data_IF_270351081833
#
_entry.id   IF_270351081833
#
_cell.length_a   1.000
_cell.length_b   1.000
_cell.length_c   1.000
_cell.angle_alpha   90.00
_cell.angle_beta   90.00
_cell.angle_gamma   90.00
#
_symmetry.space_group_name_H-M   'P 1'
#
loop_
_entity.id
_entity.type
_entity.pdbx_description
1 polymer ?
#
# COMPACT_ATOMS: atom_id res chain seq x y z
N UNK A 1 39.57 27.15 -74.47
CA UNK A 1 39.35 28.53 -74.23
C UNK A 1 39.45 28.51 -72.77
N UNK A 2 40.19 28.53 -72.22
CA UNK A 2 40.56 29.71 -71.20
C UNK A 2 39.47 29.44 -69.47
N UNK A 3 41.01 28.71 -68.77
CA UNK A 3 40.70 28.91 -67.18
C UNK A 3 40.62 30.32 -66.63
N UNK A 4 39.88 30.65 -65.45
CA UNK A 4 39.97 31.51 -64.83
C UNK A 4 40.69 31.69 -63.24
N UNK A 5 41.76 31.37 -62.60
CA UNK A 5 41.85 31.00 -61.25
C UNK A 5 41.87 32.24 -60.26
N UNK A 6 41.84 32.31 -59.22
CA UNK A 6 42.50 33.16 -58.13
C UNK A 6 41.15 33.31 -56.98
N UNK A 7 42.22 32.91 -55.32
CA UNK A 7 43.28 32.44 -54.79
C UNK A 7 42.95 32.88 -53.38
N UNK A 8 43.98 31.66 -52.78
CA UNK A 8 43.97 31.81 -51.22
C UNK A 8 44.90 33.11 -50.92
N UNK A 9 45.24 34.01 -49.47
CA UNK A 9 45.33 33.41 -48.16
C UNK A 9 45.11 34.44 -47.26
N UNK A 10 45.58 34.62 -46.23
CA UNK A 10 45.09 33.99 -45.02
C UNK A 10 45.38 35.11 -43.66
N UNK A 11 44.59 35.31 -42.74
CA UNK A 11 44.82 35.92 -41.72
C UNK A 11 44.83 35.08 -40.28
N UNK A 12 45.93 35.29 -39.69
CA UNK A 12 46.42 34.59 -38.12
C UNK A 12 45.72 35.46 -37.46
N UNK A 13 45.63 35.20 -35.83
CA UNK A 13 45.57 35.76 -34.78
C UNK A 13 45.05 35.75 -33.55
N UNK A 14 46.02 35.24 -32.53
CA UNK A 14 45.59 35.01 -31.25
C UNK A 14 44.79 34.32 -30.16
N UNK A 15 45.44 33.54 -30.05
CA UNK A 15 45.16 32.45 -28.79
C UNK A 15 44.77 33.53 -27.18
N UNK A 16 43.84 33.86 -26.77
CA UNK A 16 44.03 34.25 -25.43
C UNK A 16 43.96 33.03 -24.03
N UNK A 17 44.69 32.68 -23.94
CA UNK A 17 45.06 31.95 -22.84
C UNK A 17 44.04 32.61 -21.02
N UNK A 18 43.45 32.20 -20.98
CA UNK A 18 42.69 32.96 -19.55
C UNK A 18 43.35 31.78 -18.29
N UNK A 19 44.39 32.04 -17.23
CA UNK A 19 44.04 31.51 -16.15
C UNK A 19 43.82 32.10 -15.15
N UNK A 20 42.60 31.22 -14.92
CA UNK A 20 41.34 31.01 -13.54
C UNK A 20 41.29 30.19 -12.62
N UNK A 21 42.84 30.90 -11.61
CA UNK A 21 43.19 30.18 -10.28
C UNK A 21 42.08 29.38 -9.47
N UNK A 22 42.29 28.41 -9.21
CA UNK A 22 41.13 27.49 -8.74
C UNK A 22 41.57 27.76 -7.05
N UNK A 23 40.80 27.85 -6.61
CA UNK A 23 40.91 28.24 -4.83
C UNK A 23 41.55 26.88 -3.82
N UNK A 24 42.53 26.81 -3.66
CA UNK A 24 42.39 25.26 -2.92
C UNK A 24 41.57 25.44 -1.47
N UNK A 25 40.75 24.42 -1.12
CA UNK A 25 40.11 24.22 0.11
C UNK A 25 40.64 23.25 0.24
N UNK A 26 41.12 23.70 1.46
CA UNK A 26 41.90 21.91 2.40
C UNK A 26 40.95 21.44 2.82
N UNK A 27 41.51 19.99 3.17
CA UNK A 27 40.57 18.91 3.69
C UNK A 27 40.84 18.75 5.03
N UNK A 28 39.84 19.30 5.52
CA UNK A 28 39.25 18.82 7.47
C UNK A 28 38.91 17.70 7.43
N UNK A 29 39.37 16.39 7.48
CA UNK A 29 39.63 15.41 7.47
C UNK A 29 39.25 14.96 9.18
N UNK A 30 37.43 15.31 9.74
CA UNK A 30 36.81 14.69 10.99
C UNK A 30 36.69 14.17 10.39
N UNK A 31 36.97 12.51 10.33
CA UNK A 31 36.01 11.11 10.27
C UNK A 31 35.75 11.11 11.43
N UNK A 32 34.28 11.22 11.38
CA UNK A 32 33.34 11.11 11.82
C UNK A 32 33.20 9.61 11.71
N UNK A 33 33.77 8.35 12.72
CA UNK A 33 33.11 6.87 12.64
C UNK A 33 32.00 6.65 13.13
N UNK A 34 31.46 6.67 11.84
CA UNK A 34 30.24 5.73 11.70
C UNK A 34 29.88 4.31 12.15
N UNK A 35 30.24 4.21 13.80
CA UNK A 35 30.42 3.22 14.28
C UNK A 35 28.84 2.07 13.88
N UNK A 36 29.38 1.43 13.02
CA UNK A 36 28.10 0.29 12.93
C UNK A 36 27.34 0.63 13.78
N UNK A 37 26.04 0.48 14.02
CA UNK A 37 25.83 0.10 15.61
C UNK A 37 25.51 -1.27 15.40
N UNK A 38 26.04 -1.60 16.73
CA UNK A 38 26.15 -3.48 16.97
C UNK A 38 25.04 -3.57 17.04
N UNK A 39 24.79 -4.80 16.42
CA UNK A 39 23.85 -6.25 16.05
C UNK A 39 22.75 -6.08 17.18
N UNK A 40 21.91 -5.27 17.92
CA UNK A 40 20.90 -5.35 19.29
C UNK A 40 20.02 -6.59 19.11
N UNK A 41 19.89 -7.34 19.84
CA UNK A 41 19.48 -8.60 20.05
C UNK A 41 18.11 -8.27 20.42
N UNK A 42 17.25 -8.34 19.26
CA UNK A 42 15.57 -8.05 19.35
C UNK A 42 15.43 -9.77 19.84
N UNK A 43 13.82 -9.39 20.96
CA UNK A 43 13.58 -10.85 21.32
C UNK A 43 11.98 -10.33 20.93
N UNK A 44 11.32 -11.26 20.50
CA UNK A 44 9.79 -11.79 19.77
C UNK A 44 9.30 -12.64 20.31
N UNK A 45 8.11 -11.98 21.23
CA UNK A 45 7.16 -12.91 21.82
C UNK A 45 5.74 -12.61 21.08
N UNK A 46 5.20 -14.27 20.83
CA UNK A 46 4.07 -14.41 20.71
C UNK A 46 2.65 -14.99 21.10
N UNK A 47 1.77 -14.15 21.89
CA UNK A 47 0.95 -14.80 22.42
C UNK A 47 -0.46 -15.48 21.44
N UNK A 48 -1.25 -16.44 22.43
CA UNK A 48 -2.53 -16.40 21.32
C UNK A 48 -3.38 -17.05 22.69
N UNK A 49 -4.86 -17.18 22.32
CA UNK A 49 -5.80 -17.45 23.35
C UNK A 49 -5.62 -18.79 23.65
N UNK A 50 -5.30 -19.42 23.46
CA UNK A 50 -5.13 -20.95 24.12
C UNK A 50 -4.32 -21.61 25.05
N UNK A 51 -3.09 -20.31 24.63
CA UNK A 51 -1.59 -20.65 25.80
C UNK A 51 -2.72 -20.46 27.58
N UNK A 52 -3.53 -19.25 27.48
CA UNK A 52 -3.71 -18.84 28.84
C UNK A 52 -4.75 -20.32 29.27
N UNK A 53 -5.52 -21.25 28.50
CA UNK A 53 -6.72 -21.87 28.79
C UNK A 53 -5.39 -23.25 29.42
N UNK A 54 -4.33 -23.53 28.88
CA UNK A 54 -4.05 -24.51 29.46
C UNK A 54 -3.42 -24.31 31.03
N UNK A 55 -3.06 -23.07 31.12
CA UNK A 55 -2.17 -22.51 32.36
C UNK A 55 -3.70 -21.92 33.57
N UNK A 56 -4.69 -22.04 33.39
CA UNK A 56 -5.90 -21.92 34.64
C UNK A 56 -6.31 -23.72 34.76
N UNK A 57 -5.95 -24.26 34.03
CA UNK A 57 -6.35 -25.82 34.28
C UNK A 57 -5.38 -26.83 34.79
N UNK A 58 -3.87 -26.13 35.18
CA UNK A 58 -2.95 -26.71 36.30
C UNK A 58 -3.66 -26.45 37.50
N UNK A 59 -3.79 -28.16 38.18
CA UNK A 59 -4.66 -27.81 39.63
C UNK A 59 -3.50 -27.39 40.39
N UNK A 60 -2.34 -26.63 40.59
CA UNK A 60 -1.50 -26.05 41.07
C UNK A 60 -1.92 -24.06 41.64
N UNK A 61 -2.69 -23.96 40.48
CA UNK A 61 -2.75 -22.55 39.81
C UNK A 61 -4.69 -22.65 41.14
N UNK A 62 -4.73 -23.59 40.82
CA UNK A 62 -6.25 -23.02 41.84
C UNK A 62 -6.33 -23.23 43.00
N UNK A 63 -4.65 -23.26 43.66
CA UNK A 63 -4.72 -23.32 45.07
C UNK A 63 -4.88 -21.81 45.86
N UNK A 64 -4.58 -20.78 45.24
CA UNK A 64 -3.91 -19.79 45.60
C UNK A 64 -5.28 -18.90 45.72
N UNK A 65 -6.32 -18.89 45.10
CA UNK A 65 -7.43 -17.95 44.63
C UNK A 65 -9.01 -18.40 45.75
N UNK A 66 -8.75 -19.40 46.55
CA UNK A 66 -9.83 -19.94 47.52
C UNK A 66 -9.26 -19.40 48.91
N UNK A 67 -9.20 -17.97 49.35
CA UNK A 67 -9.10 -17.65 50.60
C UNK A 67 -9.57 -16.32 50.84
N UNK A 68 -11.41 -15.98 50.74
CA UNK A 68 -12.05 -15.26 51.12
C UNK A 68 -13.96 -15.71 50.89
N UNK A 69 -14.21 -16.57 52.27
CA UNK A 69 -15.37 -16.58 52.72
C UNK A 69 -15.80 -17.71 53.16
N UNK A 70 -16.72 -17.89 54.65
CA UNK A 70 -16.76 -18.11 55.63
C UNK A 70 -17.46 -19.54 55.79
N UNK A 71 -16.80 -20.68 56.45
CA UNK A 71 -17.47 -21.57 57.87
C UNK A 71 -18.80 -21.66 57.59
N UNK A 72 -18.96 -23.17 57.50
CA UNK A 72 -19.81 -23.69 58.11
C UNK A 72 -19.68 -25.35 57.89
N UNK A 73 -19.40 -25.89 58.94
CA UNK A 73 -19.64 -27.44 59.43
C UNK A 73 -19.63 -28.56 58.02
N UNK A 74 -19.28 -29.58 58.41
CA UNK A 74 -19.08 -30.41 59.28
C UNK A 74 -18.01 -31.60 59.10
N UNK A 75 -18.05 -32.29 60.45
CA UNK A 75 -17.06 -33.83 60.26
C UNK A 75 -17.51 -34.53 60.37
N UNK A 76 -16.59 -35.66 59.15
CA UNK A 76 -16.66 -37.34 59.57
C UNK A 76 -15.40 -37.54 58.96
N UNK A 77 -14.47 -38.42 60.06
CA UNK A 77 -13.86 -39.06 59.70
C UNK A 77 -13.48 -40.51 58.80
N UNK A 78 -12.67 -41.12 58.21
CA UNK A 78 -12.02 -42.50 58.25
C UNK A 78 -10.73 -42.44 57.42
N UNK A 79 -9.90 -43.05 58.02
CA UNK A 79 -8.51 -43.60 57.95
C UNK A 79 -8.50 -44.73 56.56
N UNK A 80 -7.67 -44.65 55.95
CA UNK A 80 -6.78 -45.88 55.83
C UNK A 80 -5.46 -45.65 54.87
N UNK A 81 -4.16 -46.19 54.97
CA UNK A 81 -3.13 -46.82 55.03
C UNK A 81 -3.05 -46.48 53.23
N UNK A 82 -2.12 -46.29 52.53
CA UNK A 82 -0.47 -46.31 52.94
C UNK A 82 0.09 -47.47 51.42
N UNK A 83 1.00 -46.98 50.40
CA UNK A 83 1.71 -47.97 49.97
C UNK A 83 3.07 -47.15 49.33
N UNK A 84 3.66 -47.63 49.56
CA UNK A 84 5.43 -46.85 48.72
C UNK A 84 5.89 -47.41 47.24
N UNK A 85 5.87 -47.20 46.41
CA UNK A 85 6.86 -47.12 45.50
C UNK A 85 7.32 -45.89 44.75
N UNK A 86 8.89 -46.46 45.16
CA UNK A 86 9.95 -46.15 43.69
C UNK A 86 10.38 -44.65 42.94
N UNK A 87 10.97 -44.25 43.19
CA UNK A 87 11.26 -43.54 42.14
C UNK A 87 11.76 -43.54 41.10
N UNK A 88 11.32 -43.32 39.69
CA UNK A 88 11.74 -43.57 38.40
C UNK A 88 12.42 -41.82 37.89
N UNK A 89 13.15 -42.17 37.24
CA UNK A 89 14.36 -41.36 36.85
C UNK A 89 13.47 -40.42 35.87
N UNK A 90 13.00 -39.05 36.01
CA UNK A 90 12.57 -38.26 35.24
C UNK A 90 13.58 -37.45 34.46
N UNK A 91 13.74 -37.90 33.15
CA UNK A 91 14.78 -36.84 31.99
C UNK A 91 14.32 -35.64 31.76
N UNK A 92 14.47 -34.54 32.95
CA UNK A 92 13.91 -33.08 32.87
C UNK A 92 14.01 -32.55 31.44
N UNK A 93 12.77 -32.72 30.59
CA UNK A 93 13.74 -31.96 29.64
C UNK A 93 13.55 -30.33 29.52
N UNK A 94 14.68 -29.26 29.08
CA UNK A 94 14.76 -28.07 29.29
C UNK A 94 13.64 -27.26 28.54
N UNK A 95 12.22 -28.01 28.13
CA UNK A 95 11.51 -27.05 27.54
C UNK A 95 10.80 -25.88 28.22
N UNK A 96 10.66 -26.48 29.92
CA UNK A 96 9.18 -26.00 30.73
C UNK A 96 10.74 -24.75 31.15
N UNK A 97 11.80 -24.67 30.97
CA UNK A 97 12.37 -23.43 31.78
C UNK A 97 11.93 -22.02 30.48
N UNK A 98 11.65 -22.44 29.73
CA UNK A 98 11.70 -21.27 28.33
C UNK A 98 9.97 -20.60 28.45
N UNK A 99 9.20 -21.38 28.82
CA UNK A 99 7.59 -21.14 29.25
C UNK A 99 7.56 -20.12 30.06
N UNK A 100 8.67 -20.34 31.43
CA UNK A 100 8.01 -19.53 32.75
C UNK A 100 8.81 -18.09 32.17
N UNK A 101 9.70 -17.91 31.85
CA UNK A 101 10.14 -17.01 31.39
C UNK A 101 9.53 -15.95 30.85
N UNK A 102 8.76 -16.39 29.84
CA UNK A 102 7.85 -15.95 28.73
C UNK A 102 6.44 -15.23 29.96
N UNK A 103 6.22 -16.16 30.78
CA UNK A 103 5.13 -15.98 31.76
C UNK A 103 5.08 -14.48 32.46
N UNK A 104 6.50 -14.45 32.87
CA UNK A 104 6.91 -13.67 34.16
C UNK A 104 7.44 -12.49 33.00
N UNK A 105 7.69 -12.62 32.20
CA UNK A 105 7.54 -11.02 31.32
C UNK A 105 6.33 -10.33 30.93
N UNK A 106 5.54 -11.35 30.57
CA UNK A 106 4.29 -10.96 30.23
C UNK A 106 3.41 -10.41 31.41
N UNK A 107 3.58 -11.17 32.81
CA UNK A 107 3.11 -10.43 33.95
C UNK A 107 3.52 -9.00 34.12
N UNK A 108 4.87 -8.73 33.61
CA UNK A 108 5.43 -7.50 34.22
C UNK A 108 4.97 -6.37 33.44
N UNK A 109 4.46 -6.55 32.22
CA UNK A 109 3.86 -5.75 31.33
C UNK A 109 2.30 -5.35 31.65
N UNK A 110 2.40 -4.52 32.77
CA UNK A 110 0.66 -4.40 33.40
C UNK A 110 0.80 -3.10 32.13
N UNK A 111 -0.59 -2.77 31.62
CA UNK A 111 -0.38 -1.71 30.43
C UNK A 111 -0.07 -2.22 28.70
N UNK A 112 0.11 -3.43 28.89
CA UNK A 112 0.07 -4.05 27.17
C UNK A 112 -0.56 -4.48 26.44
N UNK A 113 -1.20 -4.36 25.35
CA UNK A 113 -2.53 -4.23 24.72
C UNK A 113 -2.68 -6.12 24.53
N UNK A 114 -2.68 -6.98 25.35
CA UNK A 114 -2.99 -8.75 25.59
C UNK A 114 -4.46 -8.73 25.71
N UNK A 115 -5.08 -8.21 25.87
CA UNK A 115 -6.86 -7.99 25.97
C UNK A 115 -7.07 -8.54 24.97
N UNK A 116 -7.27 -10.29 25.21
CA UNK A 116 -8.48 -11.10 24.48
C UNK A 116 -9.56 -10.29 24.20
N UNK A 117 -10.23 -9.64 23.77
CA UNK A 117 -11.63 -9.17 24.16
C UNK A 117 -12.53 -10.07 22.88
N UNK A 118 -11.57 -10.52 22.42
CA UNK A 118 -12.56 -12.32 21.70
C UNK A 118 -12.95 -13.50 22.25
N UNK A 119 -12.20 -13.38 23.09
CA UNK A 119 -12.17 -14.76 24.45
C UNK A 119 -13.08 -15.71 24.69
N UNK A 120 -14.69 -14.81 23.94
CA UNK A 120 -15.91 -15.52 23.72
C UNK A 120 -16.30 -16.04 22.73
N UNK A 121 -15.29 -15.80 21.38
CA UNK A 121 -15.52 -15.68 20.30
C UNK A 121 -14.83 -17.18 19.70
N UNK A 122 -15.66 -18.22 19.92
CA UNK A 122 -15.18 -19.30 19.42
C UNK A 122 -14.41 -19.36 18.08
N UNK A 123 -14.90 -19.34 17.39
CA UNK A 123 -14.19 -18.58 15.50
C UNK A 123 -13.08 -17.89 15.83
N UNK A 124 -12.92 -16.60 16.31
CA UNK A 124 -11.86 -15.93 16.40
C UNK A 124 -11.17 -15.71 17.82
N UNK A 125 -9.91 -16.14 17.01
CA UNK A 125 -8.65 -16.11 17.71
C UNK A 125 -7.52 -15.03 17.19
N UNK A 126 -7.14 -14.15 18.37
CA UNK A 126 -6.42 -12.89 18.52
C UNK A 126 -5.08 -13.77 18.85
N UNK A 127 -4.17 -13.40 18.04
CA UNK A 127 -2.44 -13.75 17.57
C UNK A 127 -2.14 -12.45 17.73
N UNK A 128 -0.98 -12.37 18.57
CA UNK A 128 -0.27 -10.86 19.15
C UNK A 128 1.09 -11.25 19.19
N UNK A 129 1.84 -10.18 18.22
CA UNK A 129 3.64 -10.46 18.32
C UNK A 129 3.97 -8.83 18.85
N UNK A 130 4.78 -9.11 19.81
CA UNK A 130 5.98 -7.81 20.40
C UNK A 130 7.26 -7.87 19.86
N UNK A 131 7.53 -6.96 19.72
CA UNK A 131 9.13 -7.01 19.59
C UNK A 131 9.88 -6.19 20.88
N UNK A 132 10.50 -6.87 21.87
CA UNK A 132 11.79 -5.66 22.49
C UNK A 132 12.81 -6.11 22.01
N UNK A 133 13.46 -4.81 22.88
CA UNK A 133 14.95 -4.02 22.83
C UNK A 133 15.40 -3.23 24.05
N UNK A 134 16.23 -4.51 24.60
CA UNK A 134 16.58 -3.80 26.27
C UNK A 134 15.51 -3.63 26.95
N UNK A 135 14.77 -4.67 27.05
CA UNK A 135 13.45 -4.60 27.91
C UNK A 135 11.98 -3.77 27.45
N UNK A 136 12.37 -2.48 26.95
CA UNK A 136 11.22 -1.80 26.01
C UNK A 136 10.80 -2.23 24.72
N UNK A 137 9.51 -2.27 24.71
CA UNK A 137 8.61 -2.94 23.77
C UNK A 137 9.27 -2.03 22.43
N UNK A 138 9.31 -2.63 21.45
CA UNK A 138 9.78 -1.37 20.32
C UNK A 138 8.83 -1.97 19.07
N UNK A 139 7.82 -2.72 19.14
CA UNK A 139 7.51 -3.12 17.88
C UNK A 139 5.93 -3.95 18.02
N UNK A 140 4.60 -4.05 17.85
CA UNK A 140 3.68 -4.74 17.94
C UNK A 140 3.00 -5.12 16.34
N UNK A 141 2.39 -6.36 16.68
CA UNK A 141 1.67 -6.89 15.21
C UNK A 141 0.42 -7.67 16.15
N UNK A 142 -0.92 -7.29 15.80
CA UNK A 142 -1.94 -7.51 15.80
C UNK A 142 -2.47 -8.47 14.78
N UNK A 143 -2.98 -9.71 14.46
CA UNK A 143 -3.53 -10.54 13.99
C UNK A 143 -4.99 -11.56 14.37
N UNK A 144 -5.79 -11.62 13.65
CA UNK A 144 -6.76 -12.16 13.74
C UNK A 144 -6.96 -13.18 13.07
N UNK A 145 -6.95 -14.56 13.88
CA UNK A 145 -7.20 -16.23 13.05
C UNK A 145 -8.61 -16.33 13.09
N UNK A 146 -9.38 -16.39 11.99
CA UNK A 146 -10.79 -16.59 11.42
C UNK A 146 -11.30 -18.19 11.09
N UNK A 147 -11.59 -18.74 11.96
CA UNK A 147 -11.73 -20.04 11.43
C UNK A 147 -13.54 -19.85 10.66
N UNK A 148 -13.17 -19.50 9.31
CA UNK A 148 -14.73 -19.18 8.60
C UNK A 148 -15.30 -20.20 8.34
N UNK A 149 -15.11 -21.58 8.90
CA UNK A 149 -15.98 -22.90 7.99
C UNK A 149 -17.00 -22.96 9.29
N UNK A 150 -16.72 -22.05 10.65
CA UNK A 150 -17.23 -22.51 11.56
C UNK A 150 -18.38 -20.65 11.81
N UNK A 151 -18.64 -20.72 10.88
CA UNK A 151 -19.62 -19.16 10.76
C UNK A 151 -19.68 -19.30 9.50
N UNK A 152 -19.73 -20.11 8.55
CA UNK A 152 -20.06 -19.83 6.96
C UNK A 152 -21.59 -19.40 6.37
N UNK A 153 -22.18 -19.77 7.73
CA UNK A 153 -24.24 -19.88 7.03
C UNK A 153 -24.54 -18.32 7.67
N UNK A 154 -23.27 -17.33 8.59
CA UNK A 154 -23.64 -16.52 9.24
C UNK A 154 -22.63 -15.68 9.22
N UNK A 155 -21.25 -15.85 7.71
CA UNK A 155 -20.42 -15.15 7.57
C UNK A 155 -20.44 -13.86 8.03
N UNK A 156 -21.13 -12.94 6.80
CA UNK A 156 -21.27 -11.58 7.17
C UNK A 156 -21.87 -10.82 8.44
N UNK A 157 -22.51 -11.50 9.15
CA UNK A 157 -23.22 -11.38 10.65
C UNK A 157 -21.81 -11.04 11.51
N UNK A 158 -21.43 -12.19 11.50
CA UNK A 158 -20.35 -12.24 12.61
C UNK A 158 -19.32 -12.04 12.44
N UNK A 159 -18.71 -11.22 10.92
CA UNK A 159 -17.53 -10.83 10.77
C UNK A 159 -18.30 -9.14 10.78
N UNK A 160 -19.26 -8.76 11.26
CA UNK A 160 -19.05 -7.09 11.44
C UNK A 160 -19.09 -6.79 12.48
N UNK A 161 -18.89 -7.48 13.82
CA UNK A 161 -19.19 -7.24 15.11
C UNK A 161 -17.74 -7.02 16.21
N UNK A 162 -17.06 -7.73 14.99
CA UNK A 162 -15.97 -7.84 16.52
C UNK A 162 -15.12 -6.77 16.38
N UNK A 163 -14.39 -7.00 15.11
CA UNK A 163 -13.42 -5.46 14.23
C UNK A 163 -13.64 -5.07 13.10
N UNK A 164 -13.18 -3.32 13.24
CA UNK A 164 -13.58 -2.96 11.35
C UNK A 164 -12.47 -3.64 10.44
N UNK A 165 -11.54 -4.07 10.95
CA UNK A 165 -11.20 -4.79 9.87
C UNK A 165 -11.32 -6.33 9.61
N UNK A 166 -12.11 -6.73 10.51
CA UNK A 166 -13.23 -8.30 10.31
C UNK A 166 -14.02 -7.68 9.04
N UNK A 167 -14.59 -7.04 9.62
CA UNK A 167 -16.00 -6.32 8.88
C UNK A 167 -15.76 -5.67 7.57
N UNK A 168 -14.64 -5.06 7.23
CA UNK A 168 -14.57 -4.38 5.62
C UNK A 168 -13.54 -5.73 4.72
N UNK A 169 -13.13 -6.55 5.78
CA UNK A 169 -12.47 -7.86 4.97
C UNK A 169 -13.82 -8.56 4.29
N UNK A 170 -14.82 -8.91 5.19
CA UNK A 170 -16.07 -9.69 4.84
C UNK A 170 -16.86 -8.77 3.62
N UNK A 171 -16.53 -7.82 3.71
CA UNK A 171 -18.01 -7.00 2.86
C UNK A 171 -16.94 -6.85 1.34
N UNK A 172 -15.54 -6.34 1.90
CA UNK A 172 -15.10 -5.86 0.30
C UNK A 172 -15.25 -7.19 -0.10
N UNK A 173 -14.17 -8.37 0.31
CA UNK A 173 -13.79 -9.16 -0.55
C UNK A 173 -14.66 -10.50 -0.78
N UNK A 174 -15.60 -10.64 0.10
CA UNK A 174 -16.50 -12.04 0.35
C UNK A 174 -17.90 -12.06 -0.05
N UNK A 175 -18.77 -13.10 -0.20
CA UNK A 175 -19.86 -12.85 -0.51
C UNK A 175 -20.41 -12.88 1.23
N UNK A 176 -21.88 -13.59 1.16
CA UNK A 176 -22.49 -13.22 2.61
C UNK A 176 -22.13 -14.92 3.19
N UNK A 177 -21.83 -15.65 2.61
CA UNK A 177 -21.62 -16.78 2.79
C UNK A 177 -20.17 -17.35 3.49
N UNK A 178 -19.02 -16.23 3.00
CA UNK A 178 -17.68 -15.79 3.07
C UNK A 178 -16.82 -16.33 2.06
N UNK A 179 -17.22 -16.82 0.91
CA UNK A 179 -17.15 -17.36 -0.41
C UNK A 179 -16.46 -15.82 -1.41
N UNK A 180 -15.38 -16.21 -2.05
CA UNK A 180 -14.48 -14.86 -2.44
C UNK A 180 -15.53 -14.42 -3.39
N UNK A 181 -15.78 -13.32 -3.60
CA UNK A 181 -16.83 -12.85 -4.53
C UNK A 181 -16.02 -13.34 -6.11
N UNK A 182 -17.23 -13.51 -6.79
CA UNK A 182 -16.74 -14.07 -8.19
C UNK A 182 -15.92 -12.59 -9.20
N UNK A 183 -16.47 -11.37 -8.91
CA UNK A 183 -15.23 -10.54 -9.69
C UNK A 183 -13.74 -11.16 -9.08
N UNK A 184 -13.50 -11.26 -7.71
CA UNK A 184 -11.97 -11.25 -7.73
C UNK A 184 -11.16 -12.50 -7.71
N UNK A 185 -12.20 -13.32 -8.76
CA UNK A 185 -11.25 -15.00 -8.83
C UNK A 185 -11.86 -14.61 -11.44
N UNK A 186 -13.10 -13.91 -11.22
CA UNK A 186 -13.39 -14.08 -13.34
C UNK A 186 -12.95 -12.48 -13.55
N UNK A 187 -13.35 -12.00 -12.77
CA UNK A 187 -13.19 -10.50 -13.64
C UNK A 187 -12.07 -10.31 -14.55
N UNK A 188 -11.53 -9.66 -15.63
CA UNK A 188 -10.99 -9.73 -16.31
C UNK A 188 -9.66 -8.72 -15.78
N UNK A 189 -10.32 -7.24 -15.35
CA UNK A 189 -9.79 -6.58 -14.12
C UNK A 189 -9.76 -6.92 -12.80
N UNK A 190 -10.65 -7.20 -12.00
CA UNK A 190 -10.82 -6.75 -10.58
C UNK A 190 -10.13 -8.33 -9.91
N UNK A 191 -9.87 -9.23 -10.75
CA UNK A 191 -8.97 -10.54 -10.12
C UNK A 191 -7.59 -10.31 -9.57
N UNK A 192 -7.33 -9.10 -9.96
CA UNK A 192 -5.78 -8.47 -9.62
C UNK A 192 -4.74 -9.17 -10.61
N UNK A 193 -4.03 -9.87 -9.46
CA UNK A 193 -2.74 -10.57 -10.10
C UNK A 193 -3.45 -12.28 -10.48
N UNK A 194 -4.55 -12.38 -10.56
CA UNK A 194 -5.74 -13.58 -10.58
C UNK A 194 -5.11 -14.96 -10.50
N UNK A 195 -4.18 -14.96 -8.94
CA UNK A 195 -3.33 -16.00 -8.27
C UNK A 195 -4.61 -16.83 -7.64
N UNK A 196 -5.83 -15.67 -7.09
CA UNK A 196 -6.55 -16.27 -6.12
C UNK A 196 -7.62 -16.94 -6.67
N UNK A 197 -8.04 -18.51 -6.40
CA UNK A 197 -8.99 -18.91 -7.01
C UNK A 197 -10.40 -19.49 -6.43
N UNK A 198 -10.96 -20.60 -5.57
CA UNK A 198 -11.40 -21.06 -4.92
C UNK A 198 -10.84 -21.58 -3.66
N UNK A 199 -9.21 -21.80 -3.47
CA UNK A 199 -9.14 -22.27 -2.33
C UNK A 199 -9.23 -20.78 -1.60
N UNK A 200 -9.33 -19.76 -1.85
CA UNK A 200 -9.66 -18.55 -0.58
C UNK A 200 -11.11 -18.46 -0.16
N UNK A 201 -11.97 -19.72 -0.57
CA UNK A 201 -12.86 -19.94 -0.06
C UNK A 201 -13.74 -20.76 0.63
N UNK A 202 -12.89 -22.00 1.10
CA UNK A 202 -12.61 -23.02 1.65
C UNK A 202 -11.88 -22.68 3.30
N UNK A 203 -10.94 -22.03 3.23
CA UNK A 203 -9.84 -22.43 4.69
C UNK A 203 -9.92 -21.23 5.38
N UNK A 204 -9.16 -20.92 6.54
CA UNK A 204 -8.85 -20.51 7.53
C UNK A 204 -8.47 -18.74 6.99
N UNK A 205 -8.47 -18.32 7.73
CA UNK A 205 -7.90 -16.65 7.36
C UNK A 205 -7.04 -15.87 8.39
N UNK A 206 -5.90 -15.40 8.01
CA UNK A 206 -5.54 -14.57 9.35
C UNK A 206 -5.20 -13.25 9.10
N UNK A 207 -5.63 -12.66 9.38
CA UNK A 207 -6.24 -11.19 9.13
C UNK A 207 -4.81 -10.39 9.98
N UNK A 208 -3.89 -9.84 8.96
CA UNK A 208 -3.01 -8.44 9.72
C UNK A 208 -4.16 -7.56 9.98
N UNK A 209 -3.81 -7.08 11.58
CA UNK A 209 -4.83 -5.63 11.35
C UNK A 209 -4.26 -4.30 11.57
N UNK A 210 -2.79 -4.78 12.60
CA UNK A 210 -2.22 -3.52 12.90
C UNK A 210 -0.88 -3.95 12.92
N UNK A 211 0.23 -3.18 12.27
CA UNK A 211 1.72 -3.59 12.48
C UNK A 211 2.18 -2.11 12.61
N UNK A 212 2.92 -2.12 14.13
CA UNK A 212 3.51 -0.23 14.66
C UNK A 212 5.13 -1.41 15.20
N UNK A 213 6.22 -0.19 14.19
CA UNK A 213 7.46 -0.30 14.69
C UNK A 213 7.89 0.46 15.35
N UNK A 214 9.04 1.12 16.22
CA UNK A 214 9.10 2.28 17.27
C UNK A 214 10.09 3.06 15.67
N UNK A 215 10.07 4.27 15.31
CA UNK A 215 10.25 4.83 14.27
C UNK A 215 11.98 4.63 14.45
N UNK A 216 12.66 5.03 15.29
CA UNK A 216 14.57 4.38 15.82
C UNK A 216 14.20 3.03 15.76
N UNK A 217 13.62 2.36 15.70
CA UNK A 217 13.54 0.81 15.24
C UNK A 217 13.16 0.46 13.87
N UNK A 218 12.74 1.10 12.54
CA UNK A 218 12.14 1.34 11.45
C UNK A 218 13.77 0.47 10.63
N UNK A 219 13.25 0.08 9.52
CA UNK A 219 14.43 -0.50 8.40
C UNK A 219 15.08 -1.71 9.20
N UNK A 220 15.29 -2.25 10.21
CA UNK A 220 16.04 -3.08 10.74
C UNK A 220 15.33 -4.29 10.62
N UNK A 221 14.44 -4.70 9.90
CA UNK A 221 13.79 -5.95 9.55
C UNK A 221 12.58 -6.42 10.75
N UNK A 222 12.37 -5.58 11.87
CA UNK A 222 12.07 -5.98 13.10
C UNK A 222 10.50 -6.06 12.48
N UNK A 223 9.58 -5.58 11.92
CA UNK A 223 8.80 -6.12 10.93
C UNK A 223 8.18 -7.18 10.65
N UNK A 224 9.44 -7.72 9.59
CA UNK A 224 9.50 -9.07 8.95
C UNK A 224 9.54 -9.97 10.15
N UNK A 225 10.09 -9.63 11.09
CA UNK A 225 10.34 -10.73 12.03
C UNK A 225 9.22 -11.11 12.94
N UNK A 226 8.85 -10.08 13.47
CA UNK A 226 6.98 -9.98 13.74
C UNK A 226 6.25 -10.95 13.30
N UNK A 227 5.61 -10.63 11.86
CA UNK A 227 4.91 -11.27 11.05
C UNK A 227 5.40 -12.73 10.83
N UNK A 228 6.36 -13.09 10.62
CA UNK A 228 7.00 -14.05 10.53
C UNK A 228 6.89 -14.54 11.52
N UNK A 229 7.01 -14.60 13.07
CA UNK A 229 6.85 -14.88 14.21
C UNK A 229 5.50 -15.48 14.28
N UNK A 230 4.26 -14.39 14.04
CA UNK A 230 2.81 -14.57 14.11
C UNK A 230 2.56 -15.43 13.05
N UNK A 231 2.98 -15.39 12.22
CA UNK A 231 2.69 -16.59 11.34
C UNK A 231 3.17 -17.95 11.49
N UNK A 232 4.09 -18.13 12.06
CA UNK A 232 4.83 -19.42 12.75
C UNK A 232 3.89 -19.86 13.68
N UNK A 233 3.49 -19.23 14.76
CA UNK A 233 2.17 -18.84 14.89
C UNK A 233 0.80 -19.83 14.89
N UNK A 234 0.74 -18.99 14.23
CA UNK A 234 -0.72 -19.31 13.30
C UNK A 234 -0.43 -20.81 12.57
N UNK A 235 0.59 -21.08 12.30
CA UNK A 235 0.42 -22.37 11.49
C UNK A 235 1.01 -23.62 12.72
N UNK A 236 0.78 -23.30 14.30
CA UNK A 236 0.98 -24.13 15.16
C UNK A 236 -0.90 -23.96 15.42
N UNK A 237 -1.96 -23.79 15.16
CA UNK A 237 -2.89 -23.34 15.23
C UNK A 237 -4.31 -23.57 13.82
N UNK A 238 -3.44 -23.76 12.81
CA UNK A 238 -4.23 -24.29 11.80
C UNK A 238 -3.63 -24.69 10.69
N UNK A 239 -4.53 -25.73 10.18
CA UNK A 239 -3.11 -26.48 8.96
C UNK A 239 -2.94 -25.85 7.88
N UNK A 240 -3.71 -25.09 7.50
CA UNK A 240 -4.19 -24.63 6.24
C UNK A 240 -4.79 -23.21 6.24
N UNK A 241 -4.47 -22.00 6.02
CA UNK A 241 -4.93 -20.44 5.80
C UNK A 241 -3.91 -20.01 5.15
N UNK A 242 -4.89 -18.86 4.53
CA UNK A 242 -4.49 -17.68 3.90
C UNK A 242 -4.31 -16.26 4.68
N UNK A 243 -3.40 -15.60 4.51
CA UNK A 243 -3.04 -13.97 4.96
C UNK A 243 -3.47 -13.43 4.20
N UNK A 244 -3.93 -12.33 4.87
CA UNK A 244 -4.50 -11.27 4.26
C UNK A 244 -4.24 -9.63 5.16
N UNK A 245 -3.88 -8.86 4.61
CA UNK A 245 -3.60 -7.75 5.27
C UNK A 245 -4.12 -6.24 4.36
N UNK A 246 -4.46 -5.36 4.71
CA UNK A 246 -5.23 -4.24 3.93
C UNK A 246 -3.53 -3.01 4.13
N UNK A 247 -3.10 -2.86 3.21
CA UNK A 247 -1.97 -1.61 3.42
C UNK A 247 -2.72 -0.52 3.94
N UNK A 248 -2.25 -0.15 5.02
CA UNK A 248 -2.69 1.23 5.77
C UNK A 248 -1.52 1.94 6.65
N UNK A 249 -1.87 2.90 6.72
CA UNK A 249 -0.66 3.67 7.44
C UNK A 249 -1.55 4.31 8.24
N UNK A 250 -1.09 4.34 9.82
CA UNK A 250 -1.63 5.06 10.82
C UNK A 250 -0.76 6.39 10.96
N UNK A 251 -1.11 7.56 10.80
CA UNK A 251 0.04 8.47 11.00
C UNK A 251 -0.64 9.09 12.13
N UNK A 252 0.57 9.39 13.16
CA UNK A 252 1.04 9.94 14.39
C UNK A 252 1.71 11.01 13.84
N UNK A 253 0.79 12.27 15.03
CA UNK A 253 1.43 13.85 14.96
C UNK A 253 0.10 14.73 14.31
N UNK A 254 0.56 15.67 14.77
CA UNK A 254 -0.47 16.78 13.92
C UNK A 254 0.45 16.84 12.50
N UNK A 255 -0.60 16.45 11.42
CA UNK A 255 -0.60 16.95 10.18
C UNK A 255 -1.55 17.47 9.63
N UNK A 256 -1.13 18.23 9.05
CA UNK A 256 -2.26 19.71 8.27
C UNK A 256 -3.21 18.87 7.41
N UNK A 257 -3.87 19.46 6.97
CA UNK A 257 -4.95 18.48 6.49
C UNK A 257 -4.25 19.14 4.67
N UNK A 258 -3.29 19.18 4.41
CA UNK A 258 -3.07 20.18 3.35
C UNK A 258 -1.91 18.84 3.24
N UNK A 259 -1.10 18.71 3.82
CA UNK A 259 0.36 17.32 3.77
C UNK A 259 -0.96 15.96 3.82
N UNK A 260 -1.81 16.10 4.82
CA UNK A 260 -2.14 14.60 5.45
C UNK A 260 -2.21 13.79 3.56
N UNK A 261 -2.92 13.84 2.60
CA UNK A 261 -3.09 13.22 1.37
C UNK A 261 -1.63 12.09 0.65
N UNK A 262 -0.93 13.67 0.75
CA UNK A 262 0.18 12.87 0.13
C UNK A 262 1.65 12.37 0.75
N UNK A 263 1.71 12.27 2.38
CA UNK A 263 1.73 11.54 3.49
C UNK A 263 1.21 10.28 3.42
N UNK A 264 -0.35 10.10 3.42
CA UNK A 264 -0.90 8.55 3.43
C UNK A 264 -0.75 8.05 2.14
N UNK A 265 -0.63 8.78 0.77
CA UNK A 265 -0.13 7.91 -0.44
C UNK A 265 1.62 7.01 -0.37
N UNK A 266 2.40 8.34 -0.19
CA UNK A 266 4.03 7.53 0.43
C UNK A 266 4.08 6.90 1.39
N UNK A 267 3.15 6.81 2.48
CA UNK A 267 2.92 5.93 3.74
C UNK A 267 2.15 4.15 3.15
N UNK A 268 1.10 4.76 2.19
CA UNK A 268 0.77 3.02 1.75
C UNK A 268 1.51 2.48 0.45
N UNK A 269 2.67 3.21 -0.09
CA UNK A 269 3.21 2.49 -1.07
C UNK A 269 4.49 2.16 0.11
N UNK A 270 4.90 2.66 1.10
CA UNK A 270 5.64 2.08 1.69
C UNK A 270 5.15 0.66 2.36
N UNK A 271 4.15 0.89 3.25
CA UNK A 271 3.11 -0.28 3.59
C UNK A 271 3.32 -1.24 2.70
N UNK A 272 2.71 -1.33 0.83
CA UNK A 272 3.07 -2.53 -0.06
C UNK A 272 3.82 -2.92 -0.31
N UNK A 273 5.20 -1.90 -0.29
CA UNK A 273 6.62 -2.79 -0.27
C UNK A 273 6.79 -3.60 0.90
N UNK A 274 6.67 -2.97 1.65
CA UNK A 274 6.91 -3.73 3.33
C UNK A 274 6.26 -5.57 2.82
N UNK A 275 4.62 -5.76 2.51
CA UNK A 275 3.99 -6.93 2.36
C UNK A 275 4.55 -7.46 0.92
N UNK A 276 4.72 -7.04 -0.26
CA UNK A 276 5.72 -7.71 -1.20
C UNK A 276 6.86 -8.11 -0.79
N UNK A 277 7.83 -7.68 -0.38
CA UNK A 277 8.91 -8.43 0.24
C UNK A 277 9.19 -9.42 1.26
N UNK A 278 7.72 -9.41 1.84
CA UNK A 278 7.35 -10.78 2.27
C UNK A 278 6.73 -12.12 1.20
N UNK A 279 6.50 -12.03 0.25
CA UNK A 279 5.81 -12.62 -0.91
C UNK A 279 4.23 -12.23 -0.92
N UNK A 280 3.60 -10.84 -0.37
CA UNK A 280 2.01 -11.05 -0.73
C UNK A 280 1.76 -11.12 -1.84
N UNK A 281 0.58 -10.94 -2.51
CA UNK A 281 0.44 -10.84 -3.80
C UNK A 281 -0.97 -10.01 -3.64
N UNK A 282 -1.38 -9.09 -4.17
CA UNK A 282 -2.31 -8.40 -4.37
C UNK A 282 -3.94 -9.41 -4.92
N UNK A 283 -4.44 -8.97 -4.25
CA UNK A 283 -6.52 -8.89 -4.13
C UNK A 283 -7.19 -7.95 -5.10
N UNK A 284 -7.49 -8.02 -5.77
CA UNK A 284 -8.40 -6.66 -6.74
C UNK A 284 -7.54 -6.31 -7.90
N UNK A 285 -7.93 -5.43 -8.06
CA UNK A 285 -7.76 -4.09 -9.38
C UNK A 285 -6.89 -2.85 -7.93
N UNK A 286 -6.00 -2.04 -8.87
CA UNK A 286 -6.05 -0.70 -8.16
C UNK A 286 -7.06 0.03 -9.10
N UNK A 287 -8.26 0.78 -8.77
CA UNK A 287 -9.11 1.62 -9.35
C UNK A 287 -8.66 2.37 -10.16
N UNK A 288 -7.31 2.71 -10.00
CA UNK A 288 -6.23 3.49 -11.29
C UNK A 288 -6.18 2.86 -12.79
N UNK A 289 -6.20 1.30 -12.95
CA UNK A 289 -5.76 1.00 -14.03
C UNK A 289 -6.73 1.64 -15.40
N UNK A 290 -7.98 1.56 -15.19
CA UNK A 290 -8.36 1.93 -16.29
C UNK A 290 -8.56 3.21 -16.90
N UNK A 291 -8.50 4.59 -15.56
CA UNK A 291 -8.43 5.83 -15.85
C UNK A 291 -6.96 6.23 -16.59
N UNK A 292 -6.26 5.56 -15.99
CA UNK A 292 -4.44 4.89 -17.01
C UNK A 292 -4.73 4.80 -18.73
N UNK A 293 -5.33 3.65 -18.79
CA UNK A 293 -5.88 3.63 -20.18
C UNK A 293 -6.46 4.28 -21.03
N UNK A 294 -7.38 5.15 -20.12
CA UNK A 294 -8.08 5.71 -21.11
C UNK A 294 -7.42 7.33 -21.33
N UNK A 295 -6.64 7.62 -20.54
CA UNK A 295 -5.52 8.92 -20.74
C UNK A 295 -4.68 8.72 -22.65
N UNK A 296 -3.81 7.39 -22.13
CA UNK A 296 -3.34 6.97 -23.47
C UNK A 296 -3.99 6.85 -24.68
N UNK A 297 -4.95 6.77 -24.63
CA UNK A 297 -6.13 6.23 -25.83
C UNK A 297 -5.93 5.03 -26.43
N UNK A 298 -5.16 4.07 -25.79
CA UNK A 298 -4.92 2.26 -25.65
C UNK A 298 -6.24 1.62 -25.65
N UNK A 299 -5.85 0.86 -26.04
CA UNK A 299 -7.28 -0.39 -26.18
C UNK A 299 -6.34 -1.24 -25.03
N UNK A 300 -6.84 -1.49 -23.76
CA UNK A 300 -6.17 -2.43 -23.19
C UNK A 300 -6.73 -4.47 -23.29
N UNK A 301 -5.39 -4.64 -23.70
CA UNK A 301 -5.49 -5.98 -23.86
C UNK A 301 -6.40 -6.89 -22.99
N UNK A 302 -7.10 -7.69 -23.13
CA UNK A 302 -7.29 -8.69 -21.94
C UNK A 302 -6.56 -9.93 -21.96
N UNK A 303 -5.37 -9.59 -21.16
CA UNK A 303 -4.42 -10.09 -20.67
C UNK A 303 -4.39 -11.80 -20.63
N UNK A 304 -5.82 -12.09 -20.12
CA UNK A 304 -6.29 -13.53 -20.05
C UNK A 304 -6.98 -14.23 -21.16
N UNK A 305 -6.57 -13.97 -22.67
CA UNK A 305 -6.82 -14.36 -23.70
C UNK A 305 -6.01 -14.62 -24.77
N UNK A 306 -4.66 -13.62 -24.15
CA UNK A 306 -3.13 -13.99 -24.31
C UNK A 306 -2.35 -15.26 -23.52
N UNK A 307 -2.01 -15.86 -24.05
CA UNK A 307 -1.24 -17.24 -23.62
C UNK A 307 -0.11 -16.92 -22.82
N UNK A 308 0.51 -17.31 -22.22
CA UNK A 308 1.15 -17.51 -20.82
C UNK A 308 2.44 -17.28 -21.99
N UNK A 309 2.47 -18.25 -22.85
CA UNK A 309 3.96 -17.88 -23.54
C UNK A 309 3.85 -16.78 -24.31
N UNK A 310 3.28 -16.55 -24.78
CA UNK A 310 3.09 -14.79 -25.53
C UNK A 310 3.50 -13.88 -24.44
N UNK A 311 2.73 -14.12 -23.45
CA UNK A 311 3.19 -12.95 -22.15
C UNK A 311 4.34 -13.24 -21.98
N UNK A 312 5.18 -14.41 -21.75
CA UNK A 312 6.39 -14.91 -21.56
C UNK A 312 7.76 -13.86 -22.28
N UNK A 313 7.10 -14.48 -23.87
CA UNK A 313 7.81 -13.86 -25.26
C UNK A 313 8.02 -12.29 -25.19
N UNK A 314 7.06 -11.77 -24.53
CA UNK A 314 6.94 -10.12 -24.50
C UNK A 314 7.76 -9.47 -23.70
N UNK A 315 8.03 -9.80 -22.46
CA UNK A 315 9.22 -9.68 -21.64
C UNK A 315 10.47 -10.00 -21.74
N UNK A 316 10.55 -11.19 -22.96
CA UNK A 316 11.76 -12.09 -23.23
C UNK A 316 12.40 -11.59 -24.30
N UNK A 317 11.63 -11.13 -25.18
CA UNK A 317 11.87 -11.64 -26.87
C UNK A 317 12.77 -9.67 -27.00
N UNK A 318 13.79 -9.72 -27.64
CA UNK A 318 14.53 -8.15 -28.13
C UNK A 318 13.06 -7.55 -29.34
N UNK A 319 13.35 -6.30 -28.79
CA UNK A 319 12.35 -5.32 -29.55
C UNK A 319 12.11 -5.20 -30.62
N UNK A 320 13.20 -6.19 -31.83
CA UNK A 320 12.84 -6.14 -33.34
C UNK A 320 12.29 -7.22 -33.50
N UNK A 321 12.22 -8.35 -32.45
CA UNK A 321 11.37 -9.65 -33.10
C UNK A 321 9.92 -9.56 -32.53
N UNK A 322 9.91 -8.88 -31.12
CA UNK A 322 8.19 -8.38 -30.92
C UNK A 322 7.71 -8.04 -30.91
N UNK A 323 7.98 -7.12 -32.49
CA UNK A 323 6.74 -6.50 -33.49
C UNK A 323 6.09 -7.59 -34.24
N UNK A 324 6.71 -8.63 -34.45
CA UNK A 324 6.17 -9.61 -35.22
C UNK A 324 5.02 -10.42 -34.43
N UNK A 325 4.69 -9.90 -33.29
CA UNK A 325 3.91 -11.01 -32.68
C UNK A 325 2.31 -10.16 -32.46
N UNK A 326 1.26 -10.72 -33.06
CA UNK A 326 0.17 -10.02 -33.17
C UNK A 326 -0.41 -9.28 -32.32
N UNK A 327 -0.96 -8.16 -32.11
CA UNK A 327 -1.40 -7.89 -30.42
C UNK A 327 -0.17 -7.15 -29.42
N UNK A 328 0.99 -7.70 -29.39
CA UNK A 328 2.07 -7.40 -28.86
C UNK A 328 2.31 -6.09 -28.08
N UNK A 329 2.10 -5.06 -29.02
CA UNK A 329 1.68 -4.12 -28.68
C UNK A 329 0.95 -3.31 -27.39
N UNK A 330 -0.44 -4.07 -27.42
CA UNK A 330 -1.45 -3.68 -26.92
C UNK A 330 -1.61 -4.78 -25.23
N UNK A 331 -0.37 -5.43 -25.71
CA UNK A 331 -0.11 -6.55 -24.35
C UNK A 331 0.77 -6.22 -23.53
N UNK A 332 2.11 -5.39 -23.97
CA UNK A 332 2.99 -4.94 -23.58
C UNK A 332 1.97 -3.43 -22.88
N UNK A 333 1.50 -3.20 -23.48
CA UNK A 333 1.25 -1.52 -23.11
C UNK A 333 0.45 -2.18 -21.74
N UNK A 334 -0.79 -3.04 -21.87
CA UNK A 334 -1.37 -3.57 -20.98
C UNK A 334 -0.76 -3.75 -19.47
N UNK A 335 0.67 -4.31 -19.95
CA UNK A 335 1.76 -5.22 -18.95
C UNK A 335 2.08 -3.92 -18.39
N UNK A 336 2.71 -2.82 -18.66
CA UNK A 336 3.13 -1.17 -18.74
C UNK A 336 2.46 -1.22 -17.46
N UNK A 337 0.80 -0.72 -17.89
CA UNK A 337 0.37 -0.53 -17.00
C UNK A 337 -0.66 -1.05 -16.21
N UNK A 338 -0.37 -2.46 -15.85
CA UNK A 338 -0.91 -2.81 -15.11
C UNK A 338 0.36 -3.25 -13.93
N UNK A 339 1.72 -3.35 -13.82
CA UNK A 339 3.03 -3.67 -13.15
C UNK A 339 3.89 -2.56 -13.24
N UNK A 340 3.53 -1.50 -14.26
CA UNK A 340 4.67 -0.26 -14.24
C UNK A 340 5.44 -0.91 -14.93
N UNK A 341 6.99 0.10 -15.02
CA UNK A 341 8.57 -0.23 -15.21
C UNK A 341 9.04 -0.35 -14.12
N UNK A 342 9.83 -1.08 -13.86
CA UNK A 342 10.38 -1.28 -12.46
C UNK A 342 11.86 -0.48 -12.44
N UNK A 343 12.27 0.59 -13.19
CA UNK A 343 13.51 1.27 -13.44
C UNK A 343 13.36 2.13 -12.24
N UNK A 344 12.84 2.74 -11.43
CA UNK A 344 12.58 3.73 -10.39
C UNK A 344 12.76 4.90 -11.10
N UNK A 345 12.90 5.03 -12.34
CA UNK A 345 13.26 6.43 -12.53
C UNK A 345 11.56 6.51 -13.31
N UNK A 346 10.52 5.83 -13.95
CA UNK A 346 9.56 6.42 -13.81
C UNK A 346 8.39 6.91 -13.41
N UNK A 347 7.76 8.28 -13.91
CA UNK A 347 7.17 8.49 -12.25
C UNK A 347 5.57 7.58 -12.43
N UNK A 348 5.34 7.13 -11.23
CA UNK A 348 4.80 6.31 -10.67
C UNK A 348 4.28 4.79 -11.22
N UNK A 349 5.64 4.35 -11.94
CA UNK A 349 5.85 3.25 -12.76
C UNK A 349 5.64 3.46 -13.66
N UNK A 350 4.71 4.25 -14.34
CA UNK A 350 4.33 4.08 -15.93
C UNK A 350 5.11 5.32 -16.67
N UNK A 351 4.87 6.61 -16.24
CA UNK A 351 5.72 7.57 -17.08
C UNK A 351 7.22 8.25 -17.18
N UNK A 352 8.03 7.15 -18.19
CA UNK A 352 9.15 7.34 -18.17
C UNK A 352 9.64 9.27 -18.36
N UNK A 353 11.23 9.50 -18.22
CA UNK A 353 11.60 10.94 -17.94
C UNK A 353 11.23 11.78 -19.44
N UNK A 354 11.23 10.29 -20.56
CA UNK A 354 10.92 10.93 -21.74
C UNK A 354 9.51 11.33 -22.03
N UNK A 355 8.59 10.41 -21.53
CA UNK A 355 7.14 10.48 -21.60
C UNK A 355 6.91 11.67 -20.48
N UNK A 356 7.80 12.20 -19.49
CA UNK A 356 7.37 13.25 -19.05
C UNK A 356 7.59 14.58 -19.83
N UNK A 357 8.85 14.38 -20.10
CA UNK A 357 9.37 15.75 -20.74
C UNK A 357 8.61 16.24 -22.02
N UNK A 358 7.71 15.35 -22.80
CA UNK A 358 6.90 15.02 -24.00
C UNK A 358 5.66 15.76 -23.96
N UNK A 359 4.75 15.11 -22.35
CA UNK A 359 3.72 15.58 -21.42
C UNK A 359 4.21 16.93 -21.23
N UNK A 360 5.25 17.39 -20.47
CA UNK A 360 5.34 19.06 -20.11
C UNK A 360 5.50 20.00 -21.23
N UNK A 361 6.31 19.80 -22.55
CA UNK A 361 6.36 20.48 -23.66
C UNK A 361 5.01 20.41 -24.63
N UNK A 362 3.79 19.51 -24.54
CA UNK A 362 3.01 19.55 -25.18
C UNK A 362 1.69 20.32 -24.04
N UNK A 363 1.86 19.83 -22.87
CA UNK A 363 0.81 20.87 -22.00
C UNK A 363 1.24 21.56 -22.13
N UNK A 364 2.78 22.56 -22.15
CA UNK A 364 2.95 23.59 -22.08
C UNK A 364 1.99 24.60 -23.65
N UNK A 365 2.72 23.99 -24.79
CA UNK A 365 2.01 24.84 -25.94
C UNK A 365 0.33 24.45 -26.59
N UNK A 366 -0.19 22.88 -25.87
CA UNK A 366 -1.66 23.46 -25.68
C UNK A 366 -1.94 24.32 -25.06
N UNK A 367 -1.41 24.72 -23.12
CA UNK A 367 -1.89 25.79 -22.23
C UNK A 367 -1.87 27.44 -23.39
N UNK A 368 -0.84 27.43 -23.79
CA UNK A 368 -0.69 28.87 -24.73
C UNK A 368 -1.73 28.30 -25.79
N UNK A 369 -1.92 27.64 -26.57
CA UNK A 369 -3.15 27.94 -27.84
C UNK A 369 -4.24 28.01 -27.23
N UNK A 370 -4.97 27.14 -25.76
CA UNK A 370 -6.25 27.41 -25.66
C UNK A 370 -6.38 28.94 -24.66
N UNK A 371 -4.96 29.46 -24.83
CA UNK A 371 -5.64 31.30 -24.06
C UNK A 371 -5.88 32.01 -24.93
N UNK A 372 -5.34 31.82 -26.71
CA UNK A 372 -5.68 32.58 -27.38
C UNK A 372 -7.02 32.82 -27.72
N UNK A 373 -8.02 33.48 -28.02
CA UNK A 373 -9.13 33.76 -27.82
C UNK A 373 -10.23 33.89 -26.99
N UNK A 374 -9.72 33.05 -25.99
CA UNK A 374 -10.68 32.61 -24.76
C UNK A 374 -11.42 33.48 -24.13
N UNK A 375 -11.34 34.94 -24.49
CA UNK A 375 -12.72 35.71 -24.79
C UNK A 375 -13.73 35.74 -25.55
N UNK A 376 -13.69 34.92 -26.70
CA UNK A 376 -14.38 34.73 -27.62
C UNK A 376 -14.85 33.30 -28.01
N UNK A 377 -16.13 33.13 -27.62
CA UNK A 377 -16.28 30.96 -27.49
C UNK A 377 -16.45 30.79 -28.77
N UNK A 378 -17.55 31.07 -29.49
CA UNK A 378 -17.52 30.43 -31.14
C UNK A 378 -16.34 30.45 -32.11
N UNK A 379 -15.41 31.12 -31.94
CA UNK A 379 -14.01 31.49 -32.28
C UNK A 379 -13.33 30.16 -31.67
N UNK A 380 -13.43 30.69 -30.15
CA UNK A 380 -12.38 29.65 -29.33
C UNK A 380 -13.13 28.43 -29.63
N UNK A 381 -13.78 27.64 -29.64
CA UNK A 381 -14.27 26.62 -29.94
C UNK A 381 -13.67 25.83 -31.53
N UNK A 382 -14.47 26.61 -31.96
CA UNK A 382 -13.90 26.33 -33.32
C UNK A 382 -12.03 26.14 -33.85
N UNK A 383 -11.56 27.20 -33.30
CA UNK A 383 -9.79 27.05 -33.53
C UNK A 383 -9.26 26.15 -32.64
N UNK A 384 -10.00 25.16 -31.96
CA UNK A 384 -9.78 24.02 -31.02
C UNK A 384 -10.38 23.05 -30.88
N UNK A 385 -11.33 22.71 -32.12
CA UNK A 385 -11.90 21.46 -32.60
C UNK A 385 -11.61 20.48 -32.41
N UNK A 386 -10.71 20.55 -32.75
CA UNK A 386 -9.83 19.01 -32.64
C UNK A 386 -8.90 18.65 -31.42
N UNK A 387 -8.96 19.52 -30.31
CA UNK A 387 -8.95 19.57 -29.06
C UNK A 387 -9.93 18.69 -27.84
N UNK A 388 -11.11 19.54 -28.03
CA UNK A 388 -12.05 19.53 -27.71
C UNK A 388 -13.09 18.29 -28.43
N UNK A 389 -12.51 16.92 -29.16
CA UNK A 389 -13.36 16.44 -29.89
C UNK A 389 -14.04 15.36 -28.86
N UNK A 390 -13.28 15.05 -27.82
CA UNK A 390 -13.34 14.40 -26.32
C UNK A 390 -14.45 15.25 -25.21
N UNK A 391 -14.64 16.64 -25.37
CA UNK A 391 -15.08 17.02 -24.50
C UNK A 391 -16.78 16.62 -25.08
N UNK A 392 -17.40 16.42 -24.39
CA UNK A 392 -19.18 16.03 -24.52
C UNK A 392 -19.68 17.70 -25.37
N UNK A 393 -20.60 17.01 -26.13
CA UNK A 393 -21.05 18.11 -26.60
C UNK A 393 -22.07 19.41 -25.39
N UNK A 394 -22.85 18.68 -24.64
CA UNK A 394 -22.71 19.60 -23.49
C UNK A 394 -22.07 20.75 -22.78
N UNK A 395 -21.31 20.41 -22.92
CA UNK A 395 -19.87 20.77 -22.48
C UNK A 395 -19.38 21.86 -23.88
N UNK A 396 -19.32 21.33 -24.25
CA UNK A 396 -18.64 22.43 -25.49
C UNK A 396 -19.99 23.55 -25.85
N UNK A 397 -20.98 23.12 -25.59
CA UNK A 397 -22.31 24.61 -25.53
C UNK A 397 -22.11 25.41 -24.55
N UNK A 398 -21.42 25.07 -23.16
CA UNK A 398 -21.41 25.95 -22.34
C UNK A 398 -19.75 26.84 -22.56
N UNK A 399 -18.82 25.69 -23.23
CA UNK A 399 -17.71 26.41 -23.54
C UNK A 399 -17.94 27.50 -24.60
N UNK A 400 -19.01 27.60 -25.26
CA UNK A 400 -19.08 28.46 -26.69
C UNK A 400 -19.91 29.88 -25.39
N UNK A 401 -20.35 29.80 -24.60
CA UNK A 401 -21.41 30.71 -23.81
C UNK A 401 -20.74 31.24 -22.95
N UNK A 402 -20.16 30.40 -21.87
CA UNK A 402 -19.51 30.97 -20.85
C UNK A 402 -17.55 30.99 -21.04
N UNK A 403 -17.46 32.29 -20.80
CA UNK A 403 -15.90 32.62 -20.67
C UNK A 403 -15.24 31.60 -19.33
N UNK A 404 -16.11 31.90 -18.11
CA UNK A 404 -15.45 31.33 -17.09
C UNK A 404 -15.37 29.61 -17.08
N UNK A 405 -15.82 28.73 -17.79
CA UNK A 405 -16.05 27.40 -18.14
C UNK A 405 -14.25 27.55 -18.97
N UNK A 406 -14.24 28.13 -20.16
CA UNK A 406 -13.06 27.89 -21.05
C UNK A 406 -11.75 28.16 -20.43
N UNK A 407 -11.76 29.42 -19.43
CA UNK A 407 -10.75 29.69 -18.04
C UNK A 407 -10.14 28.51 -17.10
N UNK A 408 -11.42 27.79 -17.03
CA UNK A 408 -11.57 26.99 -16.02
C UNK A 408 -10.95 25.32 -16.38
N UNK A 409 -11.00 25.37 -17.64
CA UNK A 409 -10.38 24.30 -18.65
C UNK A 409 -9.15 24.57 -19.29
N UNK A 410 -8.58 25.70 -19.15
CA UNK A 410 -7.25 26.13 -19.37
C UNK A 410 -6.43 26.25 -18.30
N UNK A 411 -7.36 26.67 -16.88
CA UNK A 411 -6.47 26.32 -15.32
C UNK A 411 -6.63 24.85 -15.06
N UNK A 412 -7.38 24.04 -15.41
CA UNK A 412 -7.06 21.97 -15.62
C UNK A 412 -5.71 22.08 -16.17
N UNK A 413 -5.69 22.23 -17.59
CA UNK A 413 -4.62 21.91 -18.28
C UNK A 413 -3.31 22.25 -17.67
N UNK A 414 -3.21 23.83 -17.42
CA UNK A 414 -1.91 24.28 -16.40
C UNK A 414 -1.58 23.33 -15.59
N UNK A 415 -2.83 23.03 -14.68
CA UNK A 415 -2.16 21.85 -13.38
C UNK A 415 -1.86 20.77 -13.65
N UNK A 416 -2.71 20.20 -14.54
CA UNK A 416 -2.28 18.64 -15.21
C UNK A 416 -0.56 19.04 -15.49
N UNK A 417 0.16 19.87 -16.33
CA UNK A 417 1.34 20.09 -16.32
C UNK A 417 2.31 20.50 -15.45
N UNK A 418 1.43 21.19 -14.50
CA UNK A 418 2.72 21.09 -12.98
C UNK A 418 2.67 20.33 -12.21
N UNK A 419 1.73 19.57 -12.12
CA UNK A 419 2.28 18.12 -11.51
C UNK A 419 3.13 17.14 -11.92
N UNK A 420 2.94 17.58 -13.07
CA UNK A 420 4.36 16.24 -14.26
C UNK A 420 5.69 17.20 -14.06
N UNK A 421 5.94 18.56 -13.65
CA UNK A 421 6.28 19.33 -13.23
C UNK A 421 7.40 19.36 -12.11
N UNK A 422 6.03 18.99 -10.91
CA UNK A 422 6.48 18.85 -9.97
C UNK A 422 6.60 17.15 -9.46
N UNK A 423 6.97 16.17 -10.57
CA UNK A 423 6.94 14.97 -10.05
C UNK A 423 5.71 14.03 -9.45
N UNK A 424 4.78 14.40 -9.67
CA UNK A 424 3.55 14.30 -9.27
C UNK A 424 2.31 13.53 -10.60
N UNK A 425 1.84 12.43 -9.95
CA UNK A 425 0.74 12.02 -10.76
C UNK A 425 -0.54 13.00 -10.77
N UNK A 426 -1.20 13.43 -11.62
CA UNK A 426 -2.15 13.88 -11.80
C UNK A 426 -3.41 13.30 -11.25
N UNK A 427 -3.95 13.50 -10.52
CA UNK A 427 -5.14 12.54 -9.96
C UNK A 427 -6.31 13.47 -9.42
N UNK A 428 -7.35 12.82 -9.36
CA UNK A 428 -9.01 13.86 -8.72
C UNK A 428 -8.67 14.22 -8.06
N UNK A 429 -7.82 13.59 -6.74
CA UNK A 429 -7.47 14.91 -5.37
C UNK A 429 -6.72 15.91 -5.32
N UNK A 430 -5.55 16.31 -6.17
CA UNK A 430 -4.77 17.27 -6.31
C UNK A 430 -5.67 18.13 -7.60
N UNK A 431 -6.55 17.46 -8.41
CA UNK A 431 -7.37 18.42 -9.52
C UNK A 431 -8.80 18.92 -8.83
N UNK A 432 -8.93 18.41 -7.98
CA UNK A 432 -10.20 19.05 -7.10
C UNK A 432 -8.90 20.59 -5.74
N UNK A 433 -8.14 20.03 -5.61
CA UNK A 433 -7.26 21.48 -5.44
C UNK A 433 -7.53 22.65 -5.83
N UNK A 434 -7.36 22.62 -7.19
CA UNK A 434 -7.27 23.96 -7.93
C UNK A 434 -8.84 24.31 -7.69
N UNK A 435 -9.46 23.64 -7.63
CA UNK A 435 -10.80 24.24 -7.86
C UNK A 435 -11.39 24.87 -6.40
N UNK A 436 -10.56 24.54 -5.41
CA UNK A 436 -10.99 25.36 -3.81
C UNK A 436 -9.89 26.27 -3.41
N UNK A 437 -8.53 25.89 -4.49
CA UNK A 437 -7.22 26.69 -3.72
C UNK A 437 -7.19 27.96 -4.64
N UNK A 438 -8.25 28.67 -5.50
CA UNK A 438 -8.24 29.78 -5.89
C UNK A 438 -9.12 31.19 -5.16
N UNK A 439 -9.28 30.87 -4.13
CA UNK A 439 -9.92 31.42 -3.32
C UNK A 439 -9.56 32.59 -2.62
N UNK A 440 -8.24 32.97 -2.67
CA UNK A 440 -7.99 34.42 -2.08
C UNK A 440 -7.61 35.30 -2.76
N UNK A 441 -7.91 35.80 -4.09
CA UNK A 441 -7.20 36.94 -4.66
C UNK A 441 -8.28 37.38 -5.87
N UNK A 442 -9.27 36.54 -6.83
CA UNK A 442 -9.85 37.17 -7.41
C UNK A 442 -11.36 36.93 -7.52
N UNK A 443 -12.35 38.05 -7.43
CA UNK A 443 -13.86 38.38 -7.59
C UNK A 443 -14.90 36.84 -7.62
N UNK A 444 -15.31 36.52 -6.49
CA UNK A 444 -15.87 35.60 -6.07
C UNK A 444 -16.67 35.03 -7.61
N UNK A 445 -15.93 33.71 -7.83
CA UNK A 445 -16.57 32.34 -8.50
C UNK A 445 -17.46 31.62 -7.54
N UNK A 446 -18.64 32.29 -7.32
CA UNK A 446 -20.04 31.22 -6.72
C UNK A 446 -19.59 30.30 -7.09
N UNK A 447 -19.84 29.74 -5.79
CA UNK A 447 -19.59 27.67 -5.59
C UNK A 447 -21.13 27.54 -5.73
N UNK A 448 -21.92 28.45 -5.85
CA UNK A 448 -23.56 28.00 -6.54
C UNK A 448 -23.54 27.73 -7.85
N UNK A 449 -22.60 28.52 -8.54
CA UNK A 449 -22.45 28.08 -10.04
C UNK A 449 -21.66 27.09 -10.55
N UNK A 450 -21.12 26.40 -10.11
CA UNK A 450 -20.34 25.22 -10.54
C UNK A 450 -21.39 24.25 -9.98
N UNK A 451 -21.85 23.75 -8.85
CA UNK A 451 -22.41 23.11 -8.45
C UNK A 451 -24.00 22.98 -9.25
N UNK A 452 -24.38 23.97 -9.44
CA UNK A 452 -25.44 23.96 -10.17
C UNK A 452 -25.30 23.18 -11.61
N UNK A 453 -24.13 23.19 -12.28
CA UNK A 453 -24.19 23.07 -14.04
C UNK A 453 -23.46 22.38 -14.23
N UNK A 454 -22.82 21.00 -13.72
CA UNK A 454 -22.13 19.80 -14.05
C UNK A 454 -20.93 19.60 -15.03
N UNK A 455 -20.18 20.93 -14.19
CA UNK A 455 -19.07 21.14 -15.25
C UNK A 455 -17.79 20.42 -14.51
N UNK A 456 -17.83 19.65 -13.40
CA UNK A 456 -16.89 18.51 -12.58
C UNK A 456 -17.45 16.90 -13.31
N UNK A 457 -18.67 16.58 -13.80
CA UNK A 457 -18.73 15.13 -14.16
C UNK A 457 -18.62 15.14 -15.69
N UNK A 458 -18.21 16.25 -16.74
CA UNK A 458 -17.79 16.38 -17.90
C UNK A 458 -16.15 16.26 -18.37
N UNK A 459 -15.26 16.55 -17.21
CA UNK A 459 -13.77 16.76 -16.77
C UNK A 459 -13.95 15.25 -16.10
#
# INVERSE_FOLDING_TARGET
MVSSKRSASPLEGAILKTNKKSPSRSPDSTADSIEEPADMPVRIIVSARSDYKAERNDPESSKYLGRRDKQAKSQTQAASSGDQTDPSHSSTSNHDSELGEETKALSNLIGLPFHDDFANVEWLEQIDGLAFAKGNWIGYCEAKLIRRLQIRRKFSIAMEEPTRGTSELAFELFDRYGRLRKEFREHTFNKGTGVWGNELSSEDILLLEYIRIEPEHQRQKIGTQLVNAVLSKARRKSTKFFVLAKPRYIMEGEITEVERPHKMVVATEAAERFFRSMGFKRVGSPEQIESLAILQGVNICDLDRVSKDIISRVFTTPKYEFQSIPGATEIQTTLRLKYGCTCGQCLGGFLSPRMQYALRKEGYLQMKALTFYIGHGPIWLESHKSELERVSPKTREFMENYKFIREGFVKLSKHLTTCIEQDRIPNKTNLLEICNGSGKGSESLDRTQLKARGALDAA
#
